data_IF_404809526949
#
_entry.id   IF_404809526949
#
_cell.length_a   1.000
_cell.length_b   1.000
_cell.length_c   1.000
_cell.angle_alpha   90.00
_cell.angle_beta   90.00
_cell.angle_gamma   90.00
#
_symmetry.space_group_name_H-M   'P 1'
#
loop_
_entity.id
_entity.type
_entity.pdbx_description
1 polymer ?
#
# COMPACT_ATOMS: atom_id res chain seq x y z
N UNK A 1 -2.54 -2.59 -0.20
CA UNK A 1 -1.43 -2.83 0.06
C UNK A 1 -0.64 -2.37 1.68
N UNK A 2 -0.18 -3.56 2.02
CA UNK A 2 -0.23 -2.94 3.26
C UNK A 2 1.50 -2.07 4.00
N UNK A 3 1.37 -0.89 4.17
CA UNK A 3 2.73 -0.28 4.67
C UNK A 3 2.91 0.35 5.89
N UNK A 4 3.68 0.29 6.51
CA UNK A 4 4.72 0.42 7.19
C UNK A 4 4.36 2.23 7.80
N UNK A 5 4.23 2.84 8.17
CA UNK A 5 3.90 4.15 8.61
C UNK A 5 4.55 4.82 9.75
N UNK A 6 5.69 5.52 9.93
CA UNK A 6 6.38 5.66 11.05
C UNK A 6 5.62 7.72 11.82
N UNK A 7 5.26 7.60 13.06
CA UNK A 7 4.85 8.76 13.76
C UNK A 7 5.92 9.90 14.28
N UNK A 8 5.62 10.61 14.32
CA UNK A 8 6.29 11.61 15.34
C UNK A 8 5.22 12.18 16.20
N UNK A 9 5.20 12.04 17.78
CA UNK A 9 4.12 12.43 18.44
C UNK A 9 4.54 14.24 18.87
N UNK A 10 3.47 15.03 18.69
CA UNK A 10 4.05 16.31 19.11
C UNK A 10 4.39 16.19 20.75
N UNK A 11 5.26 17.47 20.64
CA UNK A 11 6.08 18.05 22.07
C UNK A 11 5.16 18.41 23.00
N UNK A 12 3.92 19.69 22.59
CA UNK A 12 3.23 20.41 23.13
C UNK A 12 1.81 20.30 21.94
N UNK A 13 0.77 21.23 22.27
CA UNK A 13 -0.54 21.09 21.91
C UNK A 13 -0.71 21.92 20.74
N UNK A 14 0.61 22.70 20.48
CA UNK A 14 0.94 23.62 19.05
C UNK A 14 1.23 22.96 18.33
N UNK A 15 1.83 21.52 18.45
CA UNK A 15 2.67 20.63 17.31
C UNK A 15 1.58 19.57 16.53
N UNK A 16 1.71 19.33 15.09
CA UNK A 16 0.83 18.32 14.53
C UNK A 16 1.91 17.27 14.86
N UNK A 17 1.38 16.25 14.73
CA UNK A 17 1.89 14.62 14.30
C UNK A 17 2.36 14.78 13.37
N UNK A 18 4.01 14.30 13.24
CA UNK A 18 4.13 14.27 11.77
C UNK A 18 4.11 12.61 11.51
N UNK A 19 4.03 12.32 9.98
CA UNK A 19 4.02 11.48 9.37
C UNK A 19 5.08 10.87 8.49
N UNK A 20 5.87 10.09 8.40
CA UNK A 20 6.92 9.19 7.70
C UNK A 20 6.52 8.36 6.92
N UNK A 21 6.34 7.87 5.40
CA UNK A 21 6.34 6.61 5.02
C UNK A 21 7.43 5.92 4.32
N UNK A 22 8.21 5.48 4.97
CA UNK A 22 10.03 4.98 4.46
C UNK A 22 9.60 4.24 3.16
N UNK A 23 8.79 3.33 3.27
CA UNK A 23 8.68 2.50 1.46
C UNK A 23 9.21 3.57 0.32
N UNK A 24 8.33 4.59 0.46
CA UNK A 24 8.05 5.92 -0.73
C UNK A 24 8.95 6.86 -0.19
N UNK A 25 10.73 6.80 0.77
CA UNK A 25 11.62 7.21 0.34
C UNK A 25 12.26 6.96 -0.46
N UNK A 26 13.04 7.69 -1.35
CA UNK A 26 13.98 7.16 -2.56
C UNK A 26 14.64 8.36 -3.05
N UNK A 27 15.95 8.27 -3.79
CA UNK A 27 16.66 9.35 -4.17
C UNK A 27 15.61 10.58 -4.74
N UNK A 28 14.65 10.18 -5.26
CA UNK A 28 13.93 11.06 -6.04
C UNK A 28 12.25 11.70 -5.24
N UNK A 29 11.97 10.97 -3.93
CA UNK A 29 10.51 10.94 -4.06
C UNK A 29 11.09 10.67 -2.04
N UNK A 30 10.35 11.61 -1.23
CA UNK A 30 10.01 11.29 0.29
C UNK A 30 8.65 11.44 0.18
N UNK A 31 8.07 10.67 1.30
CA UNK A 31 6.57 10.71 1.82
C UNK A 31 5.95 11.47 3.37
N UNK A 32 5.90 12.45 3.14
CA UNK A 32 5.78 12.90 4.76
C UNK A 32 4.87 14.07 4.43
N UNK A 33 3.95 13.91 5.76
CA UNK A 33 2.72 14.38 5.79
C UNK A 33 2.95 14.67 7.29
N UNK A 34 1.44 15.40 7.37
CA UNK A 34 1.12 15.74 9.21
C UNK A 34 -0.41 15.81 9.58
N UNK A 35 -0.62 15.44 10.71
CA UNK A 35 -2.29 15.28 11.25
C UNK A 35 -2.26 16.15 12.52
N UNK A 36 -3.50 16.61 12.51
CA UNK A 36 -2.94 17.82 14.02
C UNK A 36 -3.90 17.07 14.94
N UNK A 37 -4.60 16.06 14.39
CA UNK A 37 -5.09 14.97 15.57
C UNK A 37 -4.77 13.40 15.23
N UNK A 38 -4.99 12.47 16.24
CA UNK A 38 -4.54 11.38 16.25
C UNK A 38 -5.48 10.38 14.95
N UNK A 39 -6.49 10.91 15.00
CA UNK A 39 -8.12 10.68 14.12
C UNK A 39 -7.91 10.38 12.63
N UNK A 40 -6.91 11.99 12.41
CA UNK A 40 -6.96 12.58 11.14
C UNK A 40 -5.79 11.69 10.33
N UNK A 41 -4.52 10.72 11.28
CA UNK A 41 -3.49 10.16 10.60
C UNK A 41 -3.89 9.04 9.58
N UNK A 42 -4.70 8.65 9.29
CA UNK A 42 -5.07 7.34 8.03
C UNK A 42 -5.68 8.63 6.99
N UNK A 43 -6.18 9.31 7.38
CA UNK A 43 -6.80 10.01 6.02
C UNK A 43 -5.63 10.67 5.48
N UNK A 44 -4.79 11.67 6.47
CA UNK A 44 -3.84 12.39 5.84
C UNK A 44 -2.54 11.48 5.43
N UNK A 45 -1.90 10.33 5.65
CA UNK A 45 -1.20 9.25 5.44
C UNK A 45 -1.62 8.80 4.16
N UNK A 46 -3.11 8.40 4.11
CA UNK A 46 -3.22 7.89 2.91
C UNK A 46 -3.40 9.33 1.61
N UNK A 47 -3.85 10.02 1.94
CA UNK A 47 -3.82 11.47 0.71
C UNK A 47 -2.06 11.62 0.47
N UNK A 48 -1.16 12.01 1.23
CA UNK A 48 -0.35 11.88 0.85
C UNK A 48 0.80 10.52 0.29
N UNK A 49 0.41 9.80 0.74
CA UNK A 49 0.79 8.38 0.02
C UNK A 49 0.47 8.42 -1.62
N UNK A 50 -0.79 8.54 -2.09
CA UNK A 50 -1.69 8.74 -3.31
C UNK A 50 -0.67 9.87 -3.70
N UNK A 51 -0.47 10.65 -3.45
CA UNK A 51 0.21 12.01 -3.81
C UNK A 51 1.28 10.96 -4.38
N UNK A 52 2.37 11.03 -3.53
CA UNK A 52 3.70 10.07 -4.33
C UNK A 52 3.61 9.43 -5.02
N UNK A 53 2.44 8.40 -5.19
CA UNK A 53 2.38 6.62 -6.08
C UNK A 53 1.82 7.67 -7.42
N UNK A 54 1.30 8.97 -7.59
CA UNK A 54 0.64 9.59 -8.74
C UNK A 54 1.95 9.80 -9.65
N UNK A 55 2.83 10.46 -8.35
CA UNK A 55 4.14 11.49 -9.47
C UNK A 55 4.73 10.11 -9.29
N UNK A 56 5.33 9.30 -9.04
CA UNK A 56 6.00 7.31 -9.06
C UNK A 56 5.43 7.32 -10.73
N UNK A 57 3.78 6.65 -10.68
CA UNK A 57 3.49 6.62 -11.83
C UNK A 57 3.60 7.36 -13.17
N UNK A 58 3.16 8.70 -13.09
CA UNK A 58 3.27 10.09 -14.26
C UNK A 58 4.86 9.35 -14.35
N UNK A 59 6.13 9.60 -13.77
CA UNK A 59 7.74 9.30 -14.29
C UNK A 59 7.87 7.77 -14.62
N UNK A 60 7.05 6.74 -14.48
CA UNK A 60 6.78 5.42 -15.36
C UNK A 60 7.73 4.66 -14.27
N UNK A 61 7.48 4.72 -12.78
CA UNK A 61 8.23 3.78 -11.77
C UNK A 61 7.30 2.89 -11.90
N UNK A 62 8.01 1.99 -11.82
CA UNK A 62 7.12 0.34 -11.43
C UNK A 62 6.87 0.71 -9.72
N UNK A 63 5.67 0.63 -9.48
CA UNK A 63 4.83 0.89 -8.09
C UNK A 63 4.52 -0.47 -7.31
N UNK A 64 4.76 -1.47 -8.25
CA UNK A 64 4.84 -3.10 -8.34
C UNK A 64 5.53 -3.32 -7.14
N UNK A 65 6.96 -2.69 -7.84
CA UNK A 65 8.43 -3.67 -7.32
C UNK A 65 8.48 -2.55 -5.52
N UNK A 66 7.51 -1.75 -5.35
CA UNK A 66 7.76 -1.68 -3.40
C UNK A 66 7.45 -2.16 -2.79
N UNK A 67 8.16 -2.70 -2.06
CA UNK A 67 8.30 -3.85 -0.77
C UNK A 67 8.32 -3.46 0.50
N UNK A 68 7.43 -3.17 0.93
CA UNK A 68 7.64 -2.90 2.60
C UNK A 68 8.34 -3.80 3.30
N UNK A 69 9.47 -3.09 4.00
CA UNK A 69 10.53 -3.64 4.73
C UNK A 69 10.23 -4.13 6.13
N UNK A 70 8.86 -3.57 6.69
CA UNK A 70 8.57 -3.80 8.46
C UNK A 70 9.28 -2.38 9.39
N UNK A 71 8.26 -2.17 10.32
CA UNK A 71 8.63 -1.28 11.26
C UNK A 71 9.83 -1.10 11.56
N UNK A 72 10.35 -2.51 11.87
CA UNK A 72 12.06 -3.39 12.93
C UNK A 72 12.84 -2.61 11.61
N UNK A 73 12.82 -2.73 10.32
CA UNK A 73 13.77 -2.42 9.87
C UNK A 73 14.14 -0.97 10.15
N UNK A 74 12.55 -0.09 9.19
CA UNK A 74 12.82 1.03 9.62
C UNK A 74 13.35 2.05 10.68
N UNK A 75 12.78 1.17 12.01
CA UNK A 75 13.14 1.81 13.42
C UNK A 75 14.72 1.95 13.38
N UNK A 76 15.14 0.82 12.50
CA UNK A 76 17.02 0.57 12.86
C UNK A 76 17.50 1.76 12.12
N UNK A 77 17.10 2.99 11.24
CA UNK A 77 17.72 3.57 10.24
C UNK A 77 17.47 4.86 10.78
N UNK A 78 18.98 5.39 10.76
CA UNK A 78 19.16 6.78 11.46
C UNK A 78 17.89 8.08 10.91
N UNK A 79 17.62 7.91 9.67
CA UNK A 79 16.61 9.26 8.90
C UNK A 79 15.32 8.61 9.41
N UNK A 80 14.75 7.90 10.50
CA UNK A 80 13.22 7.37 10.92
C UNK A 80 13.77 7.69 12.47
N UNK A 81 14.92 8.46 12.97
CA UNK A 81 14.82 8.08 15.03
C UNK A 81 13.87 9.20 15.12
N UNK A 82 13.42 9.94 14.66
CA UNK A 82 12.23 11.22 14.95
C UNK A 82 11.13 10.47 14.99
N UNK A 83 10.45 8.90 14.47
CA UNK A 83 9.70 8.58 14.54
C UNK A 83 9.33 7.65 16.39
N UNK A 84 8.51 7.93 16.90
CA UNK A 84 8.70 7.33 17.89
C UNK A 84 7.68 6.07 18.17
N UNK A 85 6.45 5.98 17.03
CA UNK A 85 5.31 4.77 17.01
C UNK A 85 5.23 4.46 15.28
N UNK A 86 4.62 3.22 15.34
CA UNK A 86 4.94 2.52 13.87
C UNK A 86 3.36 1.88 13.70
N UNK A 87 2.89 2.11 12.86
CA UNK A 87 1.49 1.76 12.38
C UNK A 87 1.80 1.30 10.88
N UNK A 88 0.86 -0.17 10.92
CA UNK A 88 0.33 -0.58 9.40
C UNK A 88 -0.75 -0.01 9.12
N UNK A 89 -0.49 0.71 7.77
CA UNK A 89 -1.90 1.20 6.84
C UNK A 89 -2.30 0.72 5.38
N UNK A 90 -3.27 -0.18 5.55
CA UNK A 90 -3.83 -0.53 4.19
C UNK A 90 -4.28 0.36 2.58
N UNK A 91 -3.39 0.25 1.79
CA UNK A 91 -3.74 1.54 0.83
C UNK A 91 -3.95 0.93 -0.58
N UNK A 92 -5.34 1.08 -0.96
CA UNK A 92 -5.36 0.60 -1.73
C UNK A 92 -4.48 1.05 -3.61
N UNK A 93 -3.53 0.60 -3.98
CA UNK A 93 -2.66 1.06 -5.08
C UNK A 93 -3.25 0.44 -6.35
N UNK A 94 -4.11 -0.13 -6.23
CA UNK A 94 -4.97 -0.88 -7.43
C UNK A 94 -4.89 0.30 -8.70
N UNK A 95 -5.06 1.73 -8.46
CA UNK A 95 -5.07 2.60 -9.45
C UNK A 95 -3.41 2.70 -10.47
N UNK A 96 -2.66 2.20 -10.02
CA UNK A 96 -1.23 2.67 -10.33
C UNK A 96 -0.84 1.09 -10.82
N UNK A 97 -1.70 0.31 -10.79
CA UNK A 97 -1.39 -1.04 -11.26
C UNK A 97 -1.42 -1.50 -12.91
N UNK A 98 -1.21 -0.18 -13.53
CA UNK A 98 -1.95 0.24 -14.91
C UNK A 98 -3.17 -0.16 -15.40
N UNK A 99 -4.11 0.54 -16.53
CA UNK A 99 -5.56 0.00 -17.00
C UNK A 99 -5.70 -1.32 -16.72
N UNK A 100 -6.85 -1.65 -15.98
CA UNK A 100 -7.41 -2.90 -16.20
C UNK A 100 -7.78 -2.93 -17.70
N UNK A 101 -7.38 -4.48 -18.02
CA UNK A 101 -7.84 -4.68 -19.20
C UNK A 101 -8.11 -6.08 -19.33
N UNK A 102 -9.46 -5.71 -20.27
CA UNK A 102 -10.57 -6.96 -20.35
C UNK A 102 -10.23 -8.44 -21.26
N UNK A 103 -9.78 -9.57 -20.33
CA UNK A 103 -9.21 -10.39 -21.22
C UNK A 103 -10.31 -11.65 -21.35
N UNK A 104 -10.44 -12.52 -22.43
CA UNK A 104 -11.74 -13.88 -22.86
C UNK A 104 -10.25 -14.45 -22.62
N UNK A 105 -10.66 -15.86 -21.82
CA UNK A 105 -10.25 -16.80 -21.67
C UNK A 105 -10.62 -17.74 -20.91
N UNK A 106 -10.13 -19.25 -21.78
CA UNK A 106 -11.04 -20.46 -22.05
C UNK A 106 -10.52 -21.10 -20.41
N UNK A 107 -11.45 -21.85 -19.87
CA UNK A 107 -10.91 -22.66 -18.71
C UNK A 107 -11.56 -23.41 -18.51
N UNK A 108 -10.77 -25.13 -18.02
CA UNK A 108 -12.35 -25.92 -17.82
C UNK A 108 -12.99 -25.63 -16.70
N UNK A 109 -14.50 -26.20 -16.78
CA UNK A 109 -15.75 -25.86 -16.46
C UNK A 109 -15.19 -26.10 -14.81
N UNK A 110 -14.89 -27.09 -14.83
CA UNK A 110 -14.94 -27.70 -13.03
C UNK A 110 -14.01 -26.82 -12.25
N UNK A 111 -12.91 -25.92 -12.97
CA UNK A 111 -12.10 -24.95 -12.39
C UNK A 111 -12.97 -23.75 -12.12
N UNK A 112 -13.95 -23.06 -12.96
CA UNK A 112 -14.65 -21.97 -12.97
C UNK A 112 -15.39 -22.58 -11.81
N UNK A 113 -16.23 -23.69 -11.95
CA UNK A 113 -16.72 -23.79 -10.37
C UNK A 113 -16.52 -24.10 -9.35
N UNK A 114 -14.58 -24.22 -9.25
CA UNK A 114 -13.80 -24.24 -7.84
C UNK A 114 -13.63 -22.77 -7.74
N UNK A 115 -13.22 -22.10 -8.73
CA UNK A 115 -13.08 -20.52 -7.96
C UNK A 115 -14.73 -19.99 -7.52
N UNK A 116 -15.37 -20.16 -8.06
CA UNK A 116 -16.39 -19.55 -7.39
C UNK A 116 -17.06 -19.66 -6.28
N UNK A 117 -17.06 -21.10 -5.90
CA UNK A 117 -16.96 -21.71 -4.57
C UNK A 117 -16.42 -21.02 -3.32
N UNK A 118 -14.89 -21.01 -3.84
CA UNK A 118 -13.62 -20.69 -3.31
C UNK A 118 -13.78 -18.28 -2.95
N UNK A 119 -14.36 -17.59 -4.32
CA UNK A 119 -14.97 -16.62 -4.02
C UNK A 119 -15.94 -16.08 -2.92
N UNK A 120 -17.06 -16.94 -3.52
CA UNK A 120 -17.92 -16.97 -2.65
C UNK A 120 -17.96 -17.22 -0.60
N UNK A 121 -17.12 -18.21 -1.23
CA UNK A 121 -16.77 -18.46 0.46
C UNK A 121 -15.53 -17.75 1.29
N UNK A 122 -14.76 -16.94 0.69
CA UNK A 122 -13.72 -16.33 1.31
C UNK A 122 -14.11 -14.70 0.99
N UNK A 123 -14.45 -13.78 2.22
CA UNK A 123 -14.61 -12.39 2.02
C UNK A 123 -13.23 -11.55 1.26
N UNK A 124 -12.01 -12.40 1.73
CA UNK A 124 -10.74 -11.96 0.33
C UNK A 124 -11.29 -11.47 -0.84
N UNK A 125 -12.00 -12.36 -1.50
CA UNK A 125 -11.86 -11.89 -2.41
C UNK A 125 -13.16 -11.43 -2.97
N UNK A 126 -13.35 -10.34 -3.98
CA UNK A 126 -14.05 -9.42 -4.43
C UNK A 126 -14.78 -10.07 -5.57
N UNK A 127 -14.12 -10.82 -6.66
CA UNK A 127 -14.65 -11.67 -7.17
C UNK A 127 -13.60 -12.11 -8.22
N UNK A 128 -14.20 -13.00 -9.31
CA UNK A 128 -13.25 -13.97 -10.26
C UNK A 128 -11.97 -13.39 -10.44
N UNK A 129 -12.25 -11.87 -11.41
CA UNK A 129 -10.88 -11.45 -11.86
C UNK A 129 -10.45 -10.91 -10.60
N UNK A 130 -10.52 -10.57 -9.26
CA UNK A 130 -9.46 -10.32 -8.30
C UNK A 130 -9.01 -11.63 -7.70
N UNK A 131 -9.56 -12.82 -7.71
CA UNK A 131 -8.86 -14.13 -7.13
C UNK A 131 -8.19 -14.36 -8.45
N UNK A 132 -8.12 -13.98 -9.28
CA UNK A 132 -7.11 -14.67 -11.00
C UNK A 132 -6.07 -13.77 -10.58
N UNK A 133 -6.59 -12.49 -10.24
CA UNK A 133 -5.06 -11.29 -10.08
C UNK A 133 -4.12 -12.10 -9.15
N UNK A 134 -4.62 -12.21 -7.76
CA UNK A 134 -3.94 -12.66 -6.32
C UNK A 134 -3.12 -14.45 -7.24
N UNK A 135 -3.76 -15.35 -7.96
CA UNK A 135 -2.96 -16.29 -7.95
C UNK A 135 -1.93 -15.71 -8.79
N UNK A 136 -2.46 -15.05 -10.07
CA UNK A 136 -1.54 -14.70 -10.85
C UNK A 136 -0.12 -14.21 -10.10
N UNK A 137 -0.67 -12.99 -9.52
CA UNK A 137 0.49 -12.47 -8.72
C UNK A 137 1.40 -13.29 -7.94
N UNK A 138 0.87 -14.36 -7.23
CA UNK A 138 1.68 -15.53 -6.65
C UNK A 138 2.49 -16.45 -7.64
N UNK A 139 1.90 -16.95 -8.53
CA UNK A 139 2.64 -17.53 -8.90
C UNK A 139 3.94 -16.85 -10.34
N UNK A 140 3.77 -15.74 -10.17
CA UNK A 140 4.75 -14.80 -11.07
C UNK A 140 6.01 -14.30 -10.13
N UNK A 141 5.70 -14.10 -8.92
CA UNK A 141 6.28 -13.54 -7.58
C UNK A 141 6.12 -12.25 -7.58
N UNK A 142 5.19 -11.72 -7.78
CA UNK A 142 5.30 -10.49 -8.07
C UNK A 142 4.16 -10.55 -6.33
#
# INVERSE_FOLDING_TARGET
MLLTIGIETPTNENEAYGIAVPVLFTDKYACISAADTLEEIPTQATDAIHSILEMMFEDGTDITALQDKGYKHYQSLENFNYCDTWLLLDVDISPYQGKRQRINISLPEYLIKRIDSRVASNPIYKDRSHFLAIASQKELHL
#
